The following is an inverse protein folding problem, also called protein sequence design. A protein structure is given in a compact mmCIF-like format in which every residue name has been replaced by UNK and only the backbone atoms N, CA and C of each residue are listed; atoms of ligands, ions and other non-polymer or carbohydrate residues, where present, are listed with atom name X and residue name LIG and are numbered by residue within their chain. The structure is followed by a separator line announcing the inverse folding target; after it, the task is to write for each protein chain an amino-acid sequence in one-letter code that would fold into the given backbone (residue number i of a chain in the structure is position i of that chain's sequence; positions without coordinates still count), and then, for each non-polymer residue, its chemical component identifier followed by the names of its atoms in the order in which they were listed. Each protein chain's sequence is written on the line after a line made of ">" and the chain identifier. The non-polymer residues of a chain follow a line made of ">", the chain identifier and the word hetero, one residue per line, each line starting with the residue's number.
data_IF_005196254529
#
_entry.id   IF_005196254529
#
_cell.length_a   1.000
_cell.length_b   1.000
_cell.length_c   1.000
_cell.angle_alpha   90.00
_cell.angle_beta   90.00
_cell.angle_gamma   90.00
#
_symmetry.space_group_name_H-M   'P 1'
#
loop_
_entity.id
_entity.type
_entity.pdbx_description
1 polymer ?
#
# COMPACT_ATOMS: atom_id res chain seq x y z
N UNK A 1 10.94 9.73 70.79
CA UNK A 1 12.24 9.45 69.45
C UNK A 1 10.98 9.39 68.02
N UNK A 2 10.46 10.20 67.74
CA UNK A 2 9.81 9.94 66.13
C UNK A 2 10.26 10.60 64.82
N UNK A 3 10.54 9.14 64.76
CA UNK A 3 11.28 9.17 63.12
C UNK A 3 10.15 10.26 62.16
N UNK A 4 11.44 10.96 61.52
CA UNK A 4 9.87 11.30 60.45
C UNK A 4 10.89 10.99 58.84
N UNK A 5 9.70 10.15 58.65
CA UNK A 5 9.68 9.90 57.01
C UNK A 5 9.45 10.85 56.29
N UNK A 6 10.70 10.93 54.97
CA UNK A 6 10.59 12.15 54.46
C UNK A 6 9.62 11.13 52.98
N UNK A 7 9.00 12.79 52.87
CA UNK A 7 7.91 12.02 51.63
C UNK A 7 9.19 12.36 50.43
N UNK A 8 9.13 11.12 49.15
CA UNK A 8 10.05 10.92 48.18
C UNK A 8 8.82 11.81 47.34
N UNK A 9 9.29 12.78 46.36
CA UNK A 9 8.14 13.74 45.15
C UNK A 9 8.09 12.95 44.49
N UNK A 10 6.32 13.00 44.24
CA UNK A 10 6.25 12.31 43.07
C UNK A 10 6.84 12.56 41.57
N UNK A 11 7.68 13.91 41.49
CA UNK A 11 7.96 14.53 40.40
C UNK A 11 9.22 13.54 40.36
N UNK A 12 10.41 13.11 41.33
CA UNK A 12 11.40 12.47 41.27
C UNK A 12 10.83 10.64 40.60
N UNK A 13 10.42 10.31 40.40
CA UNK A 13 9.48 9.13 40.14
C UNK A 13 8.97 9.08 38.71
N UNK A 14 8.53 10.15 38.60
CA UNK A 14 8.38 10.68 37.21
C UNK A 14 9.73 10.55 36.05
N UNK A 15 10.61 11.07 36.58
CA UNK A 15 12.15 11.50 35.26
C UNK A 15 12.86 10.17 35.20
N UNK A 16 12.62 9.42 36.74
CA UNK A 16 13.23 7.99 36.76
C UNK A 16 12.41 6.99 35.56
N UNK A 17 11.34 7.00 35.54
CA UNK A 17 10.69 6.32 34.80
C UNK A 17 10.73 6.78 32.90
N UNK A 18 10.79 8.26 32.74
CA UNK A 18 11.03 8.08 31.53
C UNK A 18 12.59 8.30 31.24
N UNK A 19 13.90 8.31 31.45
CA UNK A 19 15.06 7.78 31.47
C UNK A 19 15.12 6.43 31.59
N UNK A 20 14.60 5.71 32.10
CA UNK A 20 14.43 4.09 32.09
C UNK A 20 14.02 3.72 30.22
N UNK A 21 13.05 4.66 30.00
CA UNK A 21 12.42 4.03 29.02
C UNK A 21 13.11 4.52 27.32
N UNK A 22 13.83 5.90 27.79
CA UNK A 22 14.77 6.03 26.92
C UNK A 22 16.30 5.20 26.58
N UNK A 23 16.38 4.85 27.79
CA UNK A 23 17.58 4.03 28.01
C UNK A 23 17.47 2.68 27.01
N UNK A 24 16.06 1.65 27.95
CA UNK A 24 15.75 0.59 27.05
C UNK A 24 15.52 1.04 25.62
N UNK A 25 14.66 1.96 24.82
CA UNK A 25 14.82 2.20 23.62
C UNK A 25 16.15 2.21 22.79
N UNK A 26 17.25 3.18 23.62
CA UNK A 26 18.57 2.84 22.91
C UNK A 26 19.37 1.63 22.86
N UNK A 27 19.22 1.03 23.69
CA UNK A 27 19.17 -0.67 23.82
C UNK A 27 18.75 -1.13 22.94
N UNK A 28 17.65 -1.49 22.53
CA UNK A 28 17.17 -1.70 21.81
C UNK A 28 17.73 -1.25 19.88
N UNK A 29 17.95 -0.42 19.56
CA UNK A 29 18.18 0.31 18.64
C UNK A 29 20.07 -0.41 18.24
N UNK A 30 20.25 -0.27 19.43
CA UNK A 30 22.10 -0.39 19.32
C UNK A 30 21.82 -2.44 19.16
N UNK A 31 21.08 -2.79 20.06
CA UNK A 31 21.27 -4.76 19.34
C UNK A 31 20.42 -4.85 17.89
N UNK A 32 19.67 -3.73 17.23
CA UNK A 32 19.38 -4.11 15.91
C UNK A 32 20.82 -4.19 15.03
N UNK A 33 21.15 -3.03 15.58
CA UNK A 33 22.83 -2.54 14.00
C UNK A 33 23.80 -3.78 14.19
N UNK A 34 23.80 -4.63 15.42
CA UNK A 34 24.71 -6.30 15.65
C UNK A 34 23.82 -6.96 15.58
N UNK A 35 23.25 -7.20 14.45
CA UNK A 35 22.23 -8.48 14.17
C UNK A 35 23.17 -8.79 12.80
N UNK A 36 23.03 -9.46 12.60
CA UNK A 36 23.36 -9.71 10.76
C UNK A 36 21.97 -9.83 9.87
N UNK A 37 21.96 -8.46 8.92
CA UNK A 37 20.56 -9.46 8.35
C UNK A 37 20.19 -10.16 7.99
N UNK A 38 19.16 -10.85 7.77
CA UNK A 38 17.87 -11.88 7.48
C UNK A 38 18.62 -12.56 5.57
N UNK A 39 18.78 -13.36 5.52
CA UNK A 39 18.71 -13.26 3.96
C UNK A 39 17.40 -13.98 3.91
N UNK A 40 17.23 -13.38 2.77
CA UNK A 40 15.69 -13.64 1.74
C UNK A 40 16.64 -13.80 0.39
N UNK A 41 15.85 -14.98 -0.03
CA UNK A 41 15.98 -15.45 -1.38
C UNK A 41 14.94 -14.33 -2.44
N UNK A 42 15.92 -13.66 -3.14
CA UNK A 42 14.96 -13.16 -4.19
C UNK A 42 14.08 -13.89 -5.21
N UNK A 43 12.86 -13.14 -5.35
CA UNK A 43 12.53 -13.57 -6.94
C UNK A 43 12.62 -13.31 -8.04
N UNK A 44 12.66 -14.28 -8.57
CA UNK A 44 13.09 -13.80 -10.16
C UNK A 44 11.71 -13.57 -11.07
N UNK A 45 12.15 -12.61 -12.27
CA UNK A 45 11.26 -12.00 -13.06
C UNK A 45 10.19 -11.52 -12.59
N UNK A 46 10.10 -10.97 -11.31
CA UNK A 46 8.99 -10.34 -10.94
C UNK A 46 8.33 -11.10 -9.44
N UNK A 47 8.80 -12.65 -9.42
CA UNK A 47 8.28 -13.30 -8.63
C UNK A 47 8.15 -13.03 -7.05
N UNK A 48 7.62 -13.43 -5.94
CA UNK A 48 7.92 -13.15 -4.74
C UNK A 48 8.68 -13.25 -4.02
N UNK A 49 10.01 -12.84 -3.30
CA UNK A 49 10.97 -12.86 -2.69
C UNK A 49 10.90 -14.14 -1.16
N UNK A 50 11.49 -14.72 -0.69
CA UNK A 50 11.30 -15.77 0.47
C UNK A 50 10.39 -15.32 1.74
N UNK A 51 10.59 -13.96 1.83
CA UNK A 51 9.86 -13.47 3.01
C UNK A 51 8.41 -12.42 2.59
N UNK A 52 8.50 -12.63 1.17
CA UNK A 52 6.96 -12.15 1.33
C UNK A 52 5.78 -12.85 1.81
N UNK A 53 4.25 -12.22 1.97
CA UNK A 53 2.93 -12.92 1.73
C UNK A 53 2.50 -13.04 0.46
N UNK A 54 2.72 -13.88 -0.37
CA UNK A 54 1.81 -13.59 -1.73
C UNK A 54 0.65 -13.66 -1.29
N UNK A 55 -0.20 -12.68 -2.21
CA UNK A 55 -1.90 -12.29 -1.93
C UNK A 55 -2.42 -13.09 -2.94
N UNK A 56 -1.78 -12.97 -4.37
CA UNK A 56 -2.17 -13.74 -5.49
C UNK A 56 -1.30 -14.42 -5.98
N UNK A 57 -1.26 -15.70 -6.62
CA UNK A 57 -0.65 -16.11 -7.40
C UNK A 57 -1.67 -16.77 -8.82
N UNK A 58 -2.61 -16.52 -8.79
CA UNK A 58 -3.69 -17.11 -9.96
C UNK A 58 -4.02 -18.49 -9.51
N UNK A 59 -4.35 -18.82 -8.48
CA UNK A 59 -5.09 -20.12 -7.92
C UNK A 59 -6.46 -19.68 -7.64
N UNK A 60 -6.37 -18.91 -6.57
CA UNK A 60 -7.63 -18.44 -5.76
C UNK A 60 -7.92 -17.05 -5.15
N UNK A 61 -8.65 -16.56 -4.88
CA UNK A 61 -9.18 -15.25 -4.42
C UNK A 61 -9.10 -15.52 -2.68
N UNK A 62 -8.66 -16.14 -2.03
CA UNK A 62 -8.96 -16.85 -0.44
C UNK A 62 -7.87 -15.85 0.22
N UNK A 63 -6.94 -14.95 -0.32
CA UNK A 63 -6.53 -13.82 0.58
C UNK A 63 -7.59 -12.61 0.12
N UNK A 64 -8.46 -12.55 0.09
CA UNK A 64 -9.36 -11.17 -0.65
C UNK A 64 -10.90 -11.55 -0.13
N UNK A 65 -11.61 -10.42 0.09
CA UNK A 65 -12.83 -10.17 -0.12
C UNK A 65 -13.67 -9.16 -0.20
N UNK A 66 -14.53 -9.11 -0.63
CA UNK A 66 -15.48 -7.94 -0.88
C UNK A 66 -16.25 -7.20 0.41
N UNK A 67 -16.30 -6.46 1.09
CA UNK A 67 -16.92 -6.22 2.63
C UNK A 67 -16.71 -7.82 3.29
N UNK A 68 -17.87 -8.07 3.94
CA UNK A 68 -17.52 -9.56 4.25
C UNK A 68 -17.88 -10.67 4.07
N UNK A 69 -17.99 -10.36 2.35
CA UNK A 69 -18.09 -11.73 1.84
C UNK A 69 -17.42 -11.77 0.83
N UNK A 70 -17.06 -13.24 0.23
CA UNK A 70 -16.65 -13.74 -0.57
C UNK A 70 -16.20 -12.85 -1.44
N UNK A 71 -14.86 -12.86 -2.22
CA UNK A 71 -14.26 -12.45 -3.43
C UNK A 71 -14.96 -12.56 -4.65
N UNK A 72 -15.58 -11.61 -5.15
CA UNK A 72 -16.62 -11.89 -6.32
C UNK A 72 -15.95 -11.70 -7.71
N UNK A 73 -14.92 -11.42 -8.35
CA UNK A 73 -14.22 -10.98 -9.51
C UNK A 73 -13.89 -12.56 -9.69
N UNK A 74 -13.47 -12.25 -11.20
CA UNK A 74 -13.67 -13.32 -11.93
C UNK A 74 -11.98 -13.83 -12.00
N UNK A 75 -11.89 -15.15 -11.70
CA UNK A 75 -10.83 -15.72 -11.79
C UNK A 75 -10.37 -15.95 -13.35
N UNK A 76 -9.44 -15.41 -14.25
CA UNK A 76 -8.78 -16.42 -15.27
C UNK A 76 -7.74 -17.13 -15.37
N UNK A 77 -7.68 -18.20 -14.88
CA UNK A 77 -6.73 -19.39 -14.66
C UNK A 77 -5.97 -19.74 -15.69
N UNK A 78 -6.10 -19.61 -17.15
CA UNK A 78 -4.94 -19.57 -18.03
C UNK A 78 -4.32 -18.26 -18.30
N UNK A 79 -4.86 -16.78 -17.30
CA UNK A 79 -3.69 -16.19 -17.34
C UNK A 79 -2.91 -16.05 -16.61
N UNK A 80 -3.08 -16.81 -15.29
CA UNK A 80 -3.02 -16.33 -13.91
C UNK A 80 -3.51 -15.36 -13.15
N UNK A 81 -4.59 -15.02 -13.93
CA UNK A 81 -5.19 -13.38 -13.16
C UNK A 81 -6.37 -13.79 -12.75
N UNK A 82 -6.49 -12.51 -12.39
CA UNK A 82 -8.37 -11.84 -11.78
C UNK A 82 -8.58 -10.65 -12.35
N UNK A 83 -9.72 -10.85 -12.49
CA UNK A 83 -10.31 -9.54 -13.64
C UNK A 83 -11.68 -8.87 -12.47
N UNK A 84 -11.30 -7.81 -13.20
CA UNK A 84 -12.80 -6.63 -11.96
C UNK A 84 -14.06 -7.26 -12.77
N UNK A 85 -15.00 -8.22 -11.90
CA UNK A 85 -16.43 -8.31 -12.95
C UNK A 85 -16.95 -6.82 -11.87
N UNK A 86 -17.42 -6.20 -12.91
CA UNK A 86 -18.35 -4.86 -12.85
C UNK A 86 -19.52 -4.97 -11.88
N UNK A 87 -19.55 -3.99 -10.79
CA UNK A 87 -20.97 -4.19 -10.27
C UNK A 87 -20.86 -5.15 -8.57
N UNK A 88 -19.73 -5.20 -8.25
CA UNK A 88 -19.40 -6.81 -7.72
C UNK A 88 -18.80 -5.72 -6.14
N UNK A 89 -18.06 -4.64 -6.70
CA UNK A 89 -17.81 -3.72 -5.32
C UNK A 89 -15.96 -4.72 -5.52
N UNK A 90 -15.39 -3.45 -4.97
CA UNK A 90 -14.00 -3.34 -4.49
C UNK A 90 -13.34 -4.82 -3.82
N UNK A 91 -12.35 -5.16 -3.97
CA UNK A 91 -11.97 -6.30 -3.35
C UNK A 91 -11.13 -5.68 -2.21
N UNK A 92 -10.36 -6.43 -0.85
CA UNK A 92 -9.59 -6.19 -0.08
C UNK A 92 -9.15 -7.06 0.46
N UNK A 93 -7.71 -7.15 0.76
CA UNK A 93 -7.34 -8.23 1.80
C UNK A 93 -8.02 -8.47 2.92
N UNK A 94 -7.69 -9.60 3.15
CA UNK A 94 -8.09 -10.29 5.03
C UNK A 94 -7.39 -9.73 6.00
N UNK A 95 -5.96 -9.80 5.37
CA UNK A 95 -4.92 -9.00 6.35
C UNK A 95 -4.96 -7.37 6.10
N UNK A 96 -4.32 -6.96 7.19
CA UNK A 96 -3.76 -5.55 7.29
C UNK A 96 -2.38 -5.33 7.65
N UNK A 97 -1.85 -4.28 6.63
CA UNK A 97 -0.39 -3.36 6.69
C UNK A 97 0.13 -2.40 7.20
N UNK A 98 0.85 -2.34 7.44
CA UNK A 98 1.60 -0.98 7.52
C UNK A 98 2.38 -0.21 6.54
N UNK A 99 3.71 -0.27 7.30
CA UNK A 99 4.30 0.26 6.18
C UNK A 99 5.45 -1.03 5.25
N UNK A 100 5.35 -1.11 3.72
CA UNK A 100 5.01 -2.08 2.83
C UNK A 100 5.90 -2.02 2.31
N UNK A 101 6.43 -2.73 1.24
CA UNK A 101 6.89 -3.08 0.03
C UNK A 101 6.01 -3.84 -0.59
N UNK A 102 5.12 -3.37 -2.02
CA UNK A 102 4.37 -3.90 -2.86
C UNK A 102 4.67 -4.21 -4.06
N UNK A 103 4.69 -5.48 -4.15
CA UNK A 103 4.38 -5.59 -6.17
C UNK A 103 2.97 -6.07 -6.62
N UNK A 104 2.49 -5.35 -8.03
CA UNK A 104 1.52 -6.01 -8.20
C UNK A 104 1.61 -5.57 -9.88
N UNK A 105 1.17 -6.94 -10.91
CA UNK A 105 1.27 -6.64 -11.78
C UNK A 105 -0.51 -6.29 -12.35
N UNK A 106 -1.02 -5.53 -13.37
CA UNK A 106 -2.33 -5.42 -13.75
C UNK A 106 -2.63 -5.10 -15.20
N UNK A 107 -2.87 -5.14 -15.69
CA UNK A 107 -3.55 -5.04 -17.51
C UNK A 107 -4.61 -4.04 -17.82
N UNK A 108 -4.60 -3.44 -18.66
CA UNK A 108 -5.91 -2.31 -19.09
C UNK A 108 -6.75 -3.67 -19.90
N UNK A 109 -7.90 -2.92 -20.24
CA UNK A 109 -8.62 -4.10 -21.66
C UNK A 109 -7.77 -3.59 -23.08
N UNK A 110 -7.55 -5.01 -24.11
CA UNK A 110 -6.99 -4.76 -25.04
C UNK A 110 -8.04 -3.91 -25.69
N UNK A 111 -8.80 -4.40 -25.89
CA UNK A 111 -9.88 -3.80 -26.90
C UNK A 111 -10.62 -2.20 -25.76
N UNK A 112 -10.03 -0.93 -26.62
CA UNK A 112 -10.09 0.51 -25.78
C UNK A 112 -11.63 0.92 -26.30
N UNK A 113 -12.16 1.16 -25.01
CA UNK A 113 -13.61 1.90 -25.12
C UNK A 113 -13.29 3.19 -23.88
N UNK A 114 -14.36 3.69 -24.18
CA UNK A 114 -13.85 5.23 -23.36
C UNK A 114 -12.69 6.11 -23.61
N UNK A 115 -13.03 7.38 -23.20
CA UNK A 115 -11.68 8.41 -22.83
C UNK A 115 -11.50 9.05 -21.12
N UNK A 116 -10.67 9.38 -21.44
CA UNK A 116 -9.66 9.75 -19.85
C UNK A 116 -10.17 8.91 -18.85
N UNK A 117 -11.04 9.84 -17.83
CA UNK A 117 -10.95 8.63 -17.11
C UNK A 117 -11.92 7.29 -16.85
N UNK A 118 -12.75 7.49 -17.68
CA UNK A 118 -13.33 6.29 -18.20
C UNK A 118 -12.75 5.22 -18.96
N UNK A 119 -11.46 5.39 -19.36
CA UNK A 119 -10.74 4.09 -20.11
C UNK A 119 -10.14 3.72 -19.61
N UNK A 120 -10.26 1.64 -19.00
CA UNK A 120 -8.78 1.11 -18.34
C UNK A 120 -9.01 1.38 -16.79
N UNK A 121 -9.89 1.96 -16.36
CA UNK A 121 -9.67 2.69 -14.29
C UNK A 121 -10.22 1.43 -13.82
N UNK A 122 -9.05 1.93 -12.62
CA UNK A 122 -9.34 0.86 -11.59
C UNK A 122 -8.27 1.89 -10.41
N UNK A 123 -8.22 1.28 -9.49
CA UNK A 123 -6.87 1.33 -7.90
C UNK A 123 -6.31 0.73 -7.17
N UNK A 124 -5.32 1.19 -6.89
CA UNK A 124 -4.13 0.29 -5.56
C UNK A 124 -4.72 1.05 -4.61
N UNK A 125 -5.10 0.59 -3.25
CA UNK A 125 -5.34 1.81 -2.57
C UNK A 125 -4.66 0.88 -0.91
N UNK A 126 -3.40 1.43 -0.54
CA UNK A 126 -3.18 1.04 0.27
C UNK A 126 -3.59 1.68 1.41
N UNK A 127 -3.76 0.63 2.43
CA UNK A 127 -4.74 0.58 3.80
C UNK A 127 -5.87 0.84 3.11
N UNK A 128 -6.74 0.69 1.79
CA UNK A 128 -7.75 1.20 2.00
C UNK A 128 -8.23 2.68 1.53
N UNK A 129 -7.01 3.78 1.72
CA UNK A 129 -6.62 4.89 2.00
C UNK A 129 -6.56 5.63 0.62
N UNK A 130 -5.26 5.23 0.19
CA UNK A 130 -4.24 6.41 -0.29
C UNK A 130 -3.99 5.53 -1.67
N UNK A 131 -4.71 5.73 -3.05
CA UNK A 131 -4.68 5.04 -4.30
C UNK A 131 -3.28 5.79 -4.66
N UNK A 132 -2.52 4.72 -5.68
CA UNK A 132 -2.20 4.76 -6.71
C UNK A 132 -2.87 4.43 -7.78
N UNK A 133 -3.09 5.19 -8.74
CA UNK A 133 -4.26 4.94 -9.90
C UNK A 133 -3.86 4.11 -10.85
N UNK A 134 -4.84 3.32 -11.54
CA UNK A 134 -4.45 2.41 -12.45
C UNK A 134 -5.86 2.83 -13.51
N UNK A 135 -5.33 3.42 -14.86
CA UNK A 135 -6.15 4.09 -16.08
C UNK A 135 -4.80 3.52 -17.17
N UNK A 136 -5.55 3.35 -18.34
CA UNK A 136 -5.09 3.13 -19.79
C UNK A 136 -4.82 4.54 -20.20
N UNK A 137 -3.23 5.15 -19.46
CA UNK A 137 -3.14 6.10 -19.38
C UNK A 137 -2.08 6.27 -21.50
N UNK A 138 -1.83 5.17 -22.18
CA UNK A 138 -1.10 5.28 -22.81
C UNK A 138 -2.18 6.08 -24.18
N UNK A 139 -1.85 7.22 -24.92
CA UNK A 139 -2.23 8.27 -26.04
C UNK A 139 -3.64 8.00 -25.16
N UNK A 140 -3.74 8.36 -23.55
CA UNK A 140 -5.11 8.78 -23.52
C UNK A 140 -5.20 10.21 -22.76
N UNK A 141 -5.55 11.32 -22.71
CA UNK A 141 -5.17 12.32 -22.12
C UNK A 141 -6.36 12.64 -21.14
N UNK A 142 -5.72 12.76 -19.89
CA UNK A 142 -7.13 13.64 -18.99
C UNK A 142 -5.93 14.36 -17.60
N UNK A 143 -6.60 14.74 -16.67
CA UNK A 143 -5.73 15.67 -15.63
C UNK A 143 -4.51 15.09 -15.02
N UNK A 144 -3.72 15.62 -15.15
CA UNK A 144 -2.07 14.89 -14.71
C UNK A 144 -2.01 14.02 -13.40
N UNK A 145 -3.15 14.75 -12.55
CA UNK A 145 -2.79 13.93 -11.20
C UNK A 145 -3.77 12.56 -11.03
N UNK A 146 -4.81 12.38 -12.04
CA UNK A 146 -5.22 11.43 -12.34
C UNK A 146 -4.53 10.29 -13.45
N UNK A 147 -3.51 10.65 -14.34
CA UNK A 147 -3.02 9.50 -15.11
C UNK A 147 -2.55 8.43 -13.72
N UNK A 148 -2.35 7.08 -14.89
CA UNK A 148 -1.49 6.04 -14.14
C UNK A 148 -0.34 6.01 -13.12
N UNK A 149 -0.52 5.60 -11.97
CA UNK A 149 0.72 5.93 -11.40
C UNK A 149 0.68 6.96 -10.53
N UNK A 150 -0.56 8.02 -10.40
CA UNK A 150 -0.59 9.42 -9.57
C UNK A 150 -1.18 8.92 -8.56
N UNK A 151 -0.27 9.60 -7.43
CA UNK A 151 -0.69 9.52 -5.92
C UNK A 151 -2.41 10.69 -6.10
N UNK A 152 -3.52 10.08 -6.36
CA UNK A 152 -5.12 9.88 -6.87
C UNK A 152 -5.32 11.31 -6.40
N UNK A 153 -5.84 12.80 -7.10
CA UNK A 153 -5.88 13.78 -7.12
C UNK A 153 -4.92 14.78 -5.75
N UNK A 154 -3.29 14.17 -5.74
CA UNK A 154 -2.52 14.82 -4.59
C UNK A 154 -1.30 14.60 -5.57
N UNK A 155 -0.69 14.15 -6.42
CA UNK A 155 0.21 14.49 -6.65
C UNK A 155 0.80 13.67 -8.35
N UNK A 156 0.61 14.35 -9.52
CA UNK A 156 1.03 13.55 -10.33
C UNK A 156 2.20 12.72 -10.65
N UNK A 157 2.32 11.12 -11.52
CA UNK A 157 3.55 10.77 -12.14
C UNK A 157 4.19 11.87 -12.73
N UNK A 158 5.65 11.60 -12.12
CA UNK A 158 6.95 12.00 -12.87
C UNK A 158 7.06 12.05 -14.37
N UNK A 159 6.89 11.34 -14.52
CA UNK A 159 6.26 10.54 -15.88
C UNK A 159 5.29 9.32 -16.34
N UNK A 160 4.57 9.56 -17.55
CA UNK A 160 4.03 8.03 -17.78
C UNK A 160 4.98 7.61 -18.57
N UNK A 161 4.96 5.78 -17.67
CA UNK A 161 5.47 4.84 -18.30
C UNK A 161 4.63 3.80 -18.55
N UNK A 162 3.44 4.24 -19.25
CA UNK A 162 2.23 3.09 -19.51
C UNK A 162 2.43 2.28 -20.73
N UNK A 163 2.42 0.99 -20.88
CA UNK A 163 2.85 0.42 -22.17
C UNK A 163 1.12 0.57 -22.76
N UNK A 164 0.91 -0.10 -23.81
CA UNK A 164 -0.13 -0.01 -24.84
C UNK A 164 -1.17 -0.89 -24.09
N UNK A 165 -2.46 -0.84 -23.92
CA UNK A 165 -3.78 -1.24 -23.12
C UNK A 165 -3.47 -2.83 -23.89
N UNK A 166 -4.17 -3.49 -22.85
CA UNK A 166 -3.96 -5.37 -22.81
C UNK A 166 -2.66 -5.50 -22.27
N UNK A 167 -1.46 -5.05 -22.23
CA UNK A 167 -0.29 -5.25 -21.96
C UNK A 167 0.06 -5.34 -20.53
N UNK A 168 0.59 -6.07 -20.00
CA UNK A 168 0.70 -6.28 -18.38
C UNK A 168 1.90 -5.15 -18.01
N UNK A 169 1.32 -4.05 -16.66
CA UNK A 169 2.39 -3.34 -16.36
C UNK A 169 2.63 -4.13 -15.01
N UNK A 170 3.32 -3.18 -14.59
CA UNK A 170 4.02 -3.32 -12.84
C UNK A 170 3.95 -2.27 -12.06
N UNK A 171 3.42 -2.27 -10.75
CA UNK A 171 3.61 -1.48 -9.86
C UNK A 171 4.14 -2.11 -8.50
N UNK A 172 5.60 -1.51 -8.39
CA UNK A 172 6.83 -1.57 -7.74
C UNK A 172 6.32 -0.27 -6.63
N UNK A 173 5.77 -0.57 -5.21
CA UNK A 173 5.17 0.25 -4.10
C UNK A 173 5.83 0.37 -3.23
N UNK A 174 7.01 1.06 -2.49
CA UNK A 174 7.29 1.77 -1.24
C UNK A 174 6.50 2.14 -0.69
N UNK A 175 5.34 1.71 0.45
CA UNK A 175 4.99 2.56 1.26
C UNK A 175 4.98 2.79 3.00
N UNK A 176 5.11 4.00 2.86
CA UNK A 176 5.40 4.15 4.64
C UNK A 176 3.65 4.72 4.93
N UNK A 177 3.56 3.86 5.95
CA UNK A 177 1.77 4.64 6.47
C UNK A 177 2.02 6.17 7.49
N UNK A 178 1.36 6.79 6.86
CA UNK A 178 0.79 7.89 7.81
C UNK A 178 0.73 7.14 9.11
N UNK A 179 1.12 7.78 10.64
CA UNK A 179 1.10 7.28 11.81
C UNK A 179 0.57 8.65 12.56
N UNK A 180 -1.01 8.43 13.60
CA UNK A 180 -1.77 9.00 14.24
C UNK A 180 -0.61 9.00 15.39
N UNK A 181 -0.55 10.16 16.05
CA UNK A 181 0.43 10.73 17.36
C UNK A 181 -0.87 10.50 18.47
N UNK A 182 -0.06 10.64 19.25
CA UNK A 182 -1.07 11.11 21.13
C UNK A 182 -0.90 12.53 21.09
N UNK A 183 -0.83 13.23 20.13
CA UNK A 183 -1.56 15.10 20.11
C UNK A 183 -2.27 15.17 19.19
N UNK A 184 -3.04 13.89 18.80
CA UNK A 184 -3.81 14.30 17.50
C UNK A 184 -3.32 14.36 16.06
N UNK A 185 -2.03 14.78 16.64
CA UNK A 185 -1.03 15.07 14.49
C UNK A 185 -1.87 13.67 14.26
N UNK A 186 -0.82 14.23 12.55
CA UNK A 186 -0.32 12.83 12.45
C UNK A 186 1.23 12.83 11.39
N UNK A 187 2.11 12.02 11.30
CA UNK A 187 3.18 12.30 11.42
C UNK A 187 3.03 11.33 9.66
N UNK A 188 3.74 12.47 8.76
CA UNK A 188 3.24 11.86 7.45
C UNK A 188 3.84 10.59 7.31
N UNK A 189 3.27 9.80 5.77
CA UNK A 189 3.75 8.91 5.27
C UNK A 189 4.43 9.03 4.08
N UNK A 190 4.52 8.12 2.90
CA UNK A 190 4.93 8.54 1.89
C UNK A 190 5.38 7.04 0.79
N UNK A 191 4.87 7.53 -0.48
CA UNK A 191 5.15 6.77 -1.23
C UNK A 191 6.34 6.50 -2.25
N UNK A 192 7.00 5.57 -2.81
CA UNK A 192 7.42 5.69 -3.78
C UNK A 192 7.40 4.79 -4.68
N UNK A 193 7.23 4.95 -6.02
CA UNK A 193 6.69 4.09 -6.63
C UNK A 193 7.40 3.78 -8.13
N UNK A 194 7.72 2.88 -8.62
CA UNK A 194 8.18 2.68 -9.96
C UNK A 194 6.67 1.82 -10.86
N UNK A 195 7.17 2.27 -11.68
CA UNK A 195 6.06 1.66 -13.11
C UNK A 195 6.69 1.23 -14.25
N UNK A 196 6.61 0.01 -14.13
CA UNK A 196 7.45 -0.47 -15.61
C UNK A 196 9.24 -0.47 -14.89
N UNK A 197 9.51 -0.40 -14.06
CA UNK A 197 10.75 -0.20 -13.72
C UNK A 197 11.49 1.35 -13.52
N UNK A 198 10.32 2.18 -14.09
CA UNK A 198 10.55 3.71 -13.93
C UNK A 198 10.09 4.39 -12.91
N UNK A 199 10.70 5.11 -12.12
CA UNK A 199 10.68 6.11 -10.53
C UNK A 199 9.16 7.02 -11.61
N UNK A 200 8.19 6.96 -10.35
CA UNK A 200 6.73 7.42 -11.00
C UNK A 200 6.71 8.22 -9.91
N UNK A 201 6.80 7.98 -8.63
CA UNK A 201 7.11 9.08 -7.30
C UNK A 201 7.94 8.51 -5.88
N UNK A 202 8.37 9.52 -5.88
CA UNK A 202 9.21 9.83 -5.07
C UNK A 202 9.38 10.41 -3.66
N UNK A 203 9.27 9.67 -2.51
CA UNK A 203 9.26 10.24 -1.21
C UNK A 203 7.68 11.15 -1.23
N UNK A 204 6.92 10.67 -2.01
CA UNK A 204 5.57 11.43 -2.33
C UNK A 204 4.89 12.14 -1.20
N UNK A 205 4.70 12.68 -0.13
CA UNK A 205 4.14 12.69 1.23
C UNK A 205 2.60 12.31 1.19
N UNK A 206 2.24 11.90 1.92
CA UNK A 206 1.21 11.17 2.50
C UNK A 206 0.63 11.77 4.01
N UNK A 207 -0.12 12.91 3.88
CA UNK A 207 -0.34 13.91 4.55
C UNK A 207 -1.70 13.57 5.93
N UNK A 208 -2.40 11.77 5.29
CA UNK A 208 -3.29 11.33 6.76
C UNK A 208 -4.77 11.52 5.58
N UNK A 209 -4.62 12.02 4.93
CA UNK A 209 -6.35 12.20 3.86
C UNK A 209 -6.35 11.74 2.86
N UNK A 210 -7.33 10.92 3.01
CA UNK A 210 -7.92 9.34 2.15
C UNK A 210 -8.11 10.47 0.98
N UNK A 211 -7.76 9.61 -0.25
CA UNK A 211 -8.01 9.44 -1.56
C UNK A 211 -9.71 9.76 -1.84
N UNK A 212 -9.96 10.24 -2.87
CA UNK A 212 -11.45 10.25 -3.24
C UNK A 212 -11.49 8.37 -3.67
N UNK A 213 -12.95 8.46 -3.02
CA UNK A 213 -13.73 7.02 -3.65
C UNK A 213 -12.75 5.53 -2.29
N UNK A 214 -12.00 6.35 -1.42
CA UNK A 214 -11.16 5.58 -0.42
C UNK A 214 -12.60 4.63 -0.26
N UNK A 215 -12.20 3.24 0.33
CA UNK A 215 -13.03 2.89 1.56
C UNK A 215 -13.41 2.65 2.86
N UNK A 216 -12.11 3.87 3.33
CA UNK A 216 -11.73 4.37 4.46
C UNK A 216 -11.36 5.40 4.56
N UNK A 217 -11.28 5.92 5.79
CA UNK A 217 -10.65 7.58 6.02
C UNK A 217 -10.23 7.44 7.11
N UNK A 218 -9.30 8.75 7.73
CA UNK A 218 -8.61 8.81 8.40
C UNK A 218 -6.83 7.94 8.56
N UNK A 219 -5.90 8.69 9.77
CA UNK A 219 -4.78 7.61 9.37
C UNK A 219 -5.12 6.50 10.46
N UNK A 220 -4.24 5.56 9.93
CA UNK A 220 -3.96 4.61 10.90
C UNK A 220 -2.93 3.25 10.79
N UNK A 221 -2.46 2.86 12.00
CA UNK A 221 -0.82 1.98 11.64
C UNK A 221 -1.22 0.65 10.39
N UNK A 222 -2.43 0.65 10.21
CA UNK A 222 -2.35 -0.99 9.30
C UNK A 222 -3.36 -0.88 8.52
N UNK A 223 -3.61 -0.85 7.57
CA UNK A 223 -5.00 -1.58 6.84
C UNK A 223 -5.43 -2.54 5.51
N UNK A 224 -6.41 -2.76 5.24
CA UNK A 224 -6.36 -3.97 3.83
C UNK A 224 -5.44 -2.87 2.82
N UNK A 225 -4.90 -3.87 1.79
CA UNK A 225 -4.84 -3.44 0.38
C UNK A 225 -6.46 -3.77 -0.43
N UNK A 226 -6.38 -2.77 -1.19
CA UNK A 226 -8.10 -2.67 -1.97
C UNK A 226 -7.85 -2.25 -3.48
N UNK A 227 -8.64 -3.26 -4.35
CA UNK A 227 -8.54 -3.11 -5.70
C UNK A 227 -9.79 -2.23 -5.85
N UNK A 228 -10.02 -1.06 -6.75
CA UNK A 228 -10.85 -0.99 -6.98
C UNK A 228 -12.07 -1.62 -8.08
N UNK A 229 -13.38 -1.32 -8.18
CA UNK A 229 -13.91 -2.10 -9.23
C UNK A 229 -14.48 -0.25 -9.54
N UNK A 230 -13.93 -0.09 -10.92
CA UNK A 230 -14.49 1.12 -11.47
C UNK A 230 -15.18 0.75 -12.81
N UNK A 231 -15.59 -0.60 -12.76
CA UNK A 231 -16.84 -1.08 -14.07
C UNK A 231 -15.57 -1.22 -15.29
N UNK A 232 -14.75 -1.12 -15.20
CA UNK A 232 -13.85 -1.27 -16.41
C UNK A 232 -13.22 -2.88 -16.07
N UNK A 233 -13.08 -3.81 -17.04
CA UNK A 233 -12.32 -5.27 -16.56
C UNK A 233 -11.12 -5.32 -16.81
N UNK A 234 -10.36 -4.72 -16.02
CA UNK A 234 -8.96 -4.38 -15.55
C UNK A 234 -8.31 -5.85 -14.62
N UNK A 235 -7.39 -6.65 -15.32
CA UNK A 235 -6.92 -7.33 -14.70
C UNK A 235 -5.89 -7.83 -13.50
N UNK A 236 -5.54 -8.39 -12.82
CA UNK A 236 -4.22 -8.07 -11.96
C UNK A 236 -3.87 -9.48 -11.97
N UNK A 237 -2.11 -9.87 -11.51
CA UNK A 237 -1.89 -10.86 -10.96
C UNK A 237 -0.52 -10.77 -10.85
N UNK A 238 0.11 -11.82 -9.75
CA UNK A 238 1.59 -11.52 -9.14
C UNK A 238 1.51 -10.88 -8.14
N UNK A 239 0.46 -10.70 -7.46
CA UNK A 239 0.74 -9.84 -6.05
C UNK A 239 0.99 -10.33 -5.12
N UNK A 240 1.87 -9.48 -4.71
CA UNK A 240 2.79 -10.07 -3.26
C UNK A 240 3.69 -8.75 -2.30
N UNK A 241 3.69 -9.03 -1.46
CA UNK A 241 3.89 -7.61 -0.40
C UNK A 241 4.78 -8.43 0.63
N UNK A 242 5.86 -7.95 1.43
CA UNK A 242 6.43 -7.23 2.34
C UNK A 242 6.37 -6.44 3.70
N UNK A 243 6.20 -6.56 4.47
CA UNK A 243 6.08 -5.70 5.79
C UNK A 243 7.36 -4.95 6.08
N UNK A 244 7.43 -3.83 6.28
CA UNK A 244 8.64 -3.19 6.62
C UNK A 244 9.21 -2.94 7.74
N UNK A 245 9.92 -3.63 8.76
CA UNK A 245 10.14 -3.17 9.97
C UNK A 245 10.76 -2.53 10.25
#
# INVERSE_FOLDING_TARGET
>A
MKKKFGKLSLTTLAVLMSISAHLQAAESSDKKKDQAPPIVTPGENGSAPSDAIVLFDGSNLDEWQSGDAAAKWTLLKAESAMEVKKGTGVLQTKKTFGDVQLHIEWATPSEVTGSGQGRGNSGVYLQGRYEIQVLDSFNNETYYNGQAGAFYNNAAPLVNASRPPGKWQTYDIIFVAPKPQEDGSVKPGSFTVLHNGILIQHQTPITGKASTAAAYSGATPKGPLVLQDHGNPVRYRNIWIRELN
#
